data_IF_558790362424
#
_entry.id   IF_558790362424
#
_cell.length_a   1.000
_cell.length_b   1.000
_cell.length_c   1.000
_cell.angle_alpha   90.00
_cell.angle_beta   90.00
_cell.angle_gamma   90.00
#
_symmetry.space_group_name_H-M   'P 1'
#
loop_
_entity.id
_entity.type
_entity.pdbx_description
1 polymer ?
#
# COMPACT_ATOMS: atom_id res chain seq x y z
N UNK A 1 1.49 1.06 -19.53
CA UNK A 1 1.90 1.43 -17.85
C UNK A 1 1.20 0.90 -16.97
N UNK A 2 1.92 0.01 -16.50
CA UNK A 2 1.03 -0.81 -15.04
C UNK A 2 1.34 0.15 -13.39
N UNK A 3 0.63 0.76 -13.51
CA UNK A 3 0.64 1.79 -11.94
C UNK A 3 -0.78 1.46 -11.58
N UNK A 4 -0.38 0.77 -10.25
CA UNK A 4 -0.91 -0.28 -9.00
C UNK A 4 -0.68 1.18 -7.78
N UNK A 5 -1.96 0.91 -6.92
CA UNK A 5 -2.11 1.35 -5.16
C UNK A 5 -2.82 -0.11 -4.66
N UNK A 6 -2.38 0.16 -3.69
CA UNK A 6 -2.78 -0.71 -2.64
C UNK A 6 -2.53 0.08 -1.41
N UNK A 7 -3.51 -0.48 -0.49
CA UNK A 7 -3.61 -0.14 1.12
C UNK A 7 -3.25 -1.58 2.18
N UNK A 8 -1.73 -1.24 2.64
CA UNK A 8 -1.09 -1.61 3.52
C UNK A 8 -1.31 -1.09 5.13
N UNK A 9 -1.65 -2.36 5.72
CA UNK A 9 -1.70 -2.07 7.69
C UNK A 9 -0.49 -1.63 8.04
N UNK A 10 -0.20 -1.36 8.54
CA UNK A 10 1.17 -1.40 9.34
C UNK A 10 0.78 -2.41 10.46
N UNK A 11 2.20 -3.13 10.27
CA UNK A 11 2.04 -4.75 11.38
C UNK A 11 2.24 -4.44 12.76
N UNK A 12 0.99 -4.79 13.10
CA UNK A 12 0.77 -4.44 14.99
C UNK A 12 -0.46 -3.60 15.29
N UNK A 13 -1.06 -2.78 14.53
CA UNK A 13 -1.95 -1.56 15.09
C UNK A 13 -3.45 -1.27 14.51
N UNK A 14 -4.04 -1.07 15.53
CA UNK A 14 -5.49 -1.07 15.41
C UNK A 14 -5.69 0.39 13.91
N UNK A 15 -6.47 0.22 13.04
CA UNK A 15 -7.18 0.80 12.13
C UNK A 15 -6.56 1.70 11.01
N UNK A 16 -5.35 1.88 11.19
CA UNK A 16 -4.13 3.15 10.32
C UNK A 16 -3.64 2.29 9.15
N UNK A 17 -4.11 2.06 7.59
CA UNK A 17 -3.64 2.17 6.72
C UNK A 17 -3.06 3.12 6.13
N UNK A 18 -1.73 2.44 5.65
CA UNK A 18 -0.89 3.13 4.64
C UNK A 18 -1.11 3.18 2.73
N UNK A 19 -1.37 4.63 1.91
CA UNK A 19 -1.65 3.98 0.81
C UNK A 19 -0.09 3.75 0.02
N UNK A 20 0.28 2.64 -0.56
CA UNK A 20 0.98 2.29 -1.10
C UNK A 20 1.43 2.25 -2.78
N UNK A 21 2.37 2.70 -3.54
CA UNK A 21 1.91 2.63 -4.96
C UNK A 21 3.56 1.98 -5.20
N UNK A 22 2.93 1.40 -6.40
CA UNK A 22 4.24 0.51 -7.81
C UNK A 22 3.76 1.32 -8.69
N UNK A 23 5.00 2.14 -9.36
CA UNK A 23 4.71 2.74 -10.51
C UNK A 23 4.97 2.05 -11.60
N UNK A 24 5.91 0.97 -12.05
CA UNK A 24 6.57 -0.22 -12.65
C UNK A 24 6.18 -0.93 -12.30
N UNK A 25 6.33 -2.66 -13.03
CA UNK A 25 5.81 -3.90 -12.66
C UNK A 25 7.16 -4.40 -12.42
N UNK A 26 6.95 -5.19 -11.05
CA UNK A 26 8.17 -5.55 -10.45
C UNK A 26 9.06 -4.59 -10.29
N UNK A 27 8.89 -3.17 -9.65
CA UNK A 27 9.30 -2.34 -8.33
C UNK A 27 8.64 -3.14 -7.11
N UNK A 28 9.35 -2.40 -6.27
CA UNK A 28 9.44 -2.37 -4.65
C UNK A 28 8.20 -1.47 -4.74
N UNK A 29 7.26 -2.46 -3.98
CA UNK A 29 6.13 -1.20 -3.21
C UNK A 29 6.03 -0.17 -2.27
N UNK A 30 5.91 1.35 -2.49
CA UNK A 30 6.90 2.07 -1.43
C UNK A 30 5.74 3.01 -1.24
N UNK A 31 5.17 3.77 0.06
CA UNK A 31 4.12 4.68 0.21
C UNK A 31 4.28 5.77 -0.33
N UNK A 32 3.11 6.30 -0.31
CA UNK A 32 2.74 7.46 -1.72
C UNK A 32 3.36 8.64 -1.15
N UNK A 33 4.15 8.47 0.39
CA UNK A 33 4.93 10.14 0.78
C UNK A 33 6.33 9.89 -0.26
N UNK A 34 6.96 8.37 -0.77
CA UNK A 34 8.46 8.32 -1.31
C UNK A 34 7.67 9.76 -3.20
N UNK A 35 6.82 9.51 -3.27
CA UNK A 35 6.46 10.05 -3.96
C UNK A 35 5.87 11.35 -4.61
N UNK A 36 6.45 12.23 -4.09
CA UNK A 36 6.29 13.90 -3.94
C UNK A 36 5.35 14.46 -5.13
N UNK A 37 5.34 14.04 -6.31
CA UNK A 37 4.52 14.44 -7.50
C UNK A 37 3.24 13.53 -7.13
N UNK A 38 3.09 12.36 -7.03
CA UNK A 38 1.33 11.86 -6.57
C UNK A 38 1.05 12.09 -5.32
N UNK A 39 1.44 12.60 -4.47
CA UNK A 39 1.31 12.45 -3.02
C UNK A 39 0.61 14.12 -3.05
N UNK A 40 -0.90 14.14 -2.56
CA UNK A 40 -1.85 15.27 -2.26
C UNK A 40 -1.85 15.35 -0.82
N UNK A 41 -1.52 16.13 0.28
CA UNK A 41 -1.81 16.58 1.14
C UNK A 41 -2.80 15.92 1.93
N UNK A 42 -3.23 15.23 3.04
CA UNK A 42 -4.07 14.57 3.43
C UNK A 42 -4.66 15.31 4.05
N UNK A 43 -5.87 15.29 4.46
CA UNK A 43 -6.86 16.08 5.84
C UNK A 43 -6.31 14.70 6.74
N UNK A 44 -5.74 16.11 7.75
CA UNK A 44 -5.36 15.82 9.50
C UNK A 44 -6.68 15.07 10.33
N UNK A 45 -6.97 14.06 10.10
CA UNK A 45 -8.29 13.35 10.49
C UNK A 45 -7.48 12.06 11.28
N UNK A 46 -7.81 12.37 12.49
CA UNK A 46 -7.05 11.56 13.89
C UNK A 46 -7.80 10.09 13.71
N UNK A 47 -7.11 8.89 13.49
CA UNK A 47 -7.71 7.47 13.38
C UNK A 47 -7.58 7.29 11.56
N UNK A 48 -7.68 7.99 10.90
CA UNK A 48 -7.64 8.24 9.34
C UNK A 48 -6.86 7.61 8.49
N UNK A 49 -7.03 6.73 7.64
CA UNK A 49 -5.86 6.12 6.46
C UNK A 49 -4.80 7.24 5.83
N UNK A 50 -3.97 7.29 5.53
CA UNK A 50 -2.74 8.40 5.08
C UNK A 50 -2.80 7.90 3.79
N UNK A 51 -3.03 8.73 2.92
CA UNK A 51 -3.29 8.58 1.48
C UNK A 51 -4.29 8.96 0.91
N UNK A 52 -5.61 8.96 1.42
CA UNK A 52 -6.75 8.92 1.04
C UNK A 52 -7.04 9.68 0.15
N UNK A 53 -6.74 11.30 0.31
CA UNK A 53 -6.69 12.37 -1.03
C UNK A 53 -5.80 12.21 -2.24
N UNK A 54 -4.47 11.50 -2.29
CA UNK A 54 -3.67 11.09 -2.93
C UNK A 54 -4.50 9.84 -4.00
N UNK A 55 -5.34 8.30 -3.10
CA UNK A 55 -6.30 7.52 -3.44
C UNK A 55 -6.74 8.24 -4.87
N UNK A 56 -7.90 9.05 -4.13
CA UNK A 56 -8.87 9.56 -4.72
C UNK A 56 -8.21 9.99 -6.08
N UNK A 57 -7.29 11.10 -6.06
CA UNK A 57 -6.11 11.67 -7.38
C UNK A 57 -6.32 10.47 -8.40
N UNK A 58 -5.61 9.51 -7.50
CA UNK A 58 -4.72 8.56 -8.63
C UNK A 58 -5.67 7.68 -9.27
N UNK A 59 -6.87 7.41 -8.61
CA UNK A 59 -7.90 6.38 -9.13
C UNK A 59 -8.54 7.48 -10.60
N UNK A 60 -8.69 8.40 -10.27
CA UNK A 60 -9.10 9.37 -11.18
C UNK A 60 -7.92 9.66 -12.32
N UNK A 61 -6.61 9.38 -11.88
CA UNK A 61 -5.84 9.11 -13.15
C UNK A 61 -6.08 8.03 -14.04
N UNK A 62 -6.26 7.17 -13.54
CA UNK A 62 -6.24 5.30 -14.06
C UNK A 62 -5.83 4.77 -13.66
N UNK A 63 -5.09 4.97 -12.33
CA UNK A 63 -4.54 3.66 -11.27
C UNK A 63 -5.33 2.59 -11.05
N UNK A 64 -4.35 1.22 -10.89
CA UNK A 64 -5.01 0.44 -10.49
C UNK A 64 -5.27 0.36 -9.16
N UNK A 65 -6.20 0.03 -8.16
CA UNK A 65 -6.30 -0.23 -7.17
C UNK A 65 -6.07 -2.19 -6.83
N UNK A 66 -5.36 -2.33 -6.05
CA UNK A 66 -5.02 -4.15 -6.31
C UNK A 66 -5.44 -4.20 -4.58
N UNK A 67 -6.06 -5.79 -3.90
CA UNK A 67 -6.76 -6.18 -2.80
C UNK A 67 -5.24 -6.17 -2.20
N UNK A 68 -4.72 -5.70 -0.67
CA UNK A 68 -3.62 -5.81 0.00
C UNK A 68 -3.20 -6.87 -0.15
N UNK A 69 -4.17 -8.15 0.33
CA UNK A 69 -3.46 -9.65 0.12
C UNK A 69 -2.57 -9.80 -1.38
N UNK A 70 -2.69 -9.66 -2.61
CA UNK A 70 -2.09 -9.14 -3.48
C UNK A 70 -1.10 -8.63 -3.37
N UNK A 71 -0.76 -7.74 -2.53
CA UNK A 71 0.59 -6.86 -2.55
C UNK A 71 1.64 -7.73 -1.15
N UNK A 72 1.05 -8.14 -0.57
CA UNK A 72 1.79 -9.63 0.49
C UNK A 72 2.33 -10.57 -1.00
N UNK A 73 1.53 -11.49 -1.98
CA UNK A 73 2.18 -12.14 -2.76
C UNK A 73 3.61 -11.51 -3.63
N UNK A 74 3.55 -9.70 -4.02
CA UNK A 74 4.68 -9.57 -4.57
C UNK A 74 5.59 -8.51 -3.32
N UNK A 75 5.31 -9.35 -2.10
CA UNK A 75 6.46 -8.56 -1.08
C UNK A 75 6.99 -9.39 -0.82
N UNK A 76 6.45 -11.01 -1.04
CA UNK A 76 7.19 -12.11 -0.56
C UNK A 76 8.28 -12.78 -1.49
N UNK A 77 9.79 -11.99 -0.67
CA UNK A 77 10.51 -13.18 -0.67
C UNK A 77 11.37 -12.87 1.32
N UNK A 78 10.76 -12.47 2.13
CA UNK A 78 11.62 -12.73 3.40
C UNK A 78 10.04 -12.57 4.15
N UNK A 79 9.15 -13.55 4.17
CA UNK A 79 8.78 -14.02 5.43
C UNK A 79 8.54 -15.75 5.70
N UNK A 80 9.43 -15.92 5.93
CA UNK A 80 9.59 -17.62 6.59
C UNK A 80 8.71 -18.31 6.92
N UNK A 81 7.66 -18.79 5.89
CA UNK A 81 7.36 -20.28 6.96
C UNK A 81 7.56 -20.34 7.85
N UNK A 82 6.52 -20.42 9.15
CA UNK A 82 6.78 -20.88 10.43
C UNK A 82 5.82 -21.63 10.71
N UNK A 83 5.24 -23.34 10.00
CA UNK A 83 4.36 -24.35 10.29
C UNK A 83 4.85 -24.77 11.82
N UNK A 84 4.07 -24.54 12.49
CA UNK A 84 4.15 -25.30 13.97
C UNK A 84 4.25 -26.74 13.71
N UNK A 85 4.60 -27.61 13.72
CA UNK A 85 4.61 -29.05 14.03
C UNK A 85 5.06 -29.38 15.61
N UNK A 86 3.86 -29.75 16.11
CA UNK A 86 4.18 -29.26 17.95
C UNK A 86 3.81 -31.62 17.94
N UNK A 87 4.72 -31.84 18.45
CA UNK A 87 4.90 -33.13 18.96
C UNK A 87 4.87 -32.72 21.08
#
# INVERSE_FOLDING_TARGET
MHRQMCWLSKSGGDGEKILYLQTEPNQPWRPYTAFGHFAVPDYQIPGGSKGWATYQKLLKAGWTLVPSARANEFGSNSYAESTIQNQ
#
